data_IF_466128291015
#
_entry.id   IF_466128291015
#
_cell.length_a   1.000
_cell.length_b   1.000
_cell.length_c   1.000
_cell.angle_alpha   90.00
_cell.angle_beta   90.00
_cell.angle_gamma   90.00
#
_symmetry.space_group_name_H-M   'P 1'
#
loop_
_entity.id
_entity.type
_entity.pdbx_description
1 polymer ?
#
# COMPACT_ATOMS: atom_id res chain seq x y z
N UNK A 1 -13.62 -11.26 22.52
CA UNK A 1 -12.45 -11.23 21.44
C UNK A 1 -13.13 -12.55 20.20
N UNK A 2 -12.98 -11.40 19.30
CA UNK A 2 -13.63 -12.81 17.47
C UNK A 2 -12.79 -13.78 17.39
N UNK A 3 -13.08 -14.65 17.74
CA UNK A 3 -12.18 -15.61 16.96
C UNK A 3 -11.62 -15.68 15.83
N UNK A 4 -12.41 -14.86 14.51
CA UNK A 4 -12.24 -14.65 13.37
C UNK A 4 -11.23 -13.50 13.58
N UNK A 5 -10.88 -12.16 13.93
CA UNK A 5 -9.93 -11.41 14.39
C UNK A 5 -8.15 -11.94 14.23
N UNK A 6 -8.07 -12.73 14.97
CA UNK A 6 -6.87 -13.83 15.44
C UNK A 6 -6.75 -14.94 14.22
N UNK A 7 -7.37 -15.05 13.77
CA UNK A 7 -7.68 -16.09 12.97
C UNK A 7 -7.00 -15.39 11.45
N UNK A 8 -6.86 -14.48 11.46
CA UNK A 8 -6.91 -12.90 10.43
C UNK A 8 -5.18 -12.94 10.07
N UNK A 9 -5.09 -12.53 11.86
CA UNK A 9 -3.40 -11.83 11.99
C UNK A 9 -2.68 -13.30 11.79
N UNK A 10 -3.12 -13.97 12.64
CA UNK A 10 -2.46 -15.34 12.16
C UNK A 10 -2.08 -16.09 10.73
N UNK A 11 -2.92 -15.99 9.87
CA UNK A 11 -3.29 -15.79 8.57
C UNK A 11 -2.07 -15.06 7.91
N UNK A 12 -1.97 -13.42 8.32
CA UNK A 12 -1.40 -12.57 7.32
C UNK A 12 -0.05 -12.95 8.15
N UNK A 13 0.58 -12.99 9.71
CA UNK A 13 1.94 -13.96 9.53
C UNK A 13 2.42 -15.37 9.04
N UNK A 14 1.26 -16.27 8.70
CA UNK A 14 1.80 -16.93 8.20
C UNK A 14 2.21 -16.84 6.73
N UNK A 15 1.50 -16.06 6.50
CA UNK A 15 1.59 -15.97 4.76
C UNK A 15 2.76 -14.55 4.26
N UNK A 16 3.16 -14.00 4.99
CA UNK A 16 4.38 -12.74 4.89
C UNK A 16 5.30 -12.72 4.52
N UNK A 17 6.42 -13.05 3.92
CA UNK A 17 7.85 -13.23 3.75
C UNK A 17 8.45 -12.28 4.09
N UNK A 18 9.71 -12.48 5.01
CA UNK A 18 10.56 -11.53 5.46
C UNK A 18 10.93 -10.42 4.43
N UNK A 19 10.68 -9.59 4.22
CA UNK A 19 11.28 -8.52 3.16
C UNK A 19 13.21 -8.33 3.45
N UNK A 20 13.89 -9.55 2.98
CA UNK A 20 15.05 -9.24 3.35
C UNK A 20 16.03 -8.95 2.00
N UNK A 21 15.73 -8.32 0.95
CA UNK A 21 16.89 -8.50 -0.08
C UNK A 21 17.57 -6.92 -0.11
N UNK A 22 19.00 -7.28 -0.15
CA UNK A 22 19.67 -6.57 -0.09
C UNK A 22 19.87 -5.28 -1.56
N UNK A 23 19.99 -4.95 -2.00
CA UNK A 23 19.66 -4.14 -2.76
C UNK A 23 21.20 -4.28 -4.00
N UNK A 24 20.72 -5.32 -4.85
CA UNK A 24 21.71 -5.30 -6.25
C UNK A 24 20.79 -4.86 -7.09
N UNK A 25 21.95 -3.76 -7.51
CA UNK A 25 21.28 -2.88 -8.79
C UNK A 25 23.01 -3.62 -10.06
N UNK A 26 21.76 -4.29 -11.05
CA UNK A 26 22.05 -4.89 -11.89
C UNK A 26 21.60 -3.88 -13.51
N UNK A 27 22.58 -3.54 -14.05
CA UNK A 27 22.25 -2.87 -15.33
C UNK A 27 21.36 -3.16 -16.59
N UNK A 28 20.69 -2.43 -16.78
CA UNK A 28 19.73 -2.78 -18.35
C UNK A 28 20.82 -2.62 -19.48
N UNK A 29 21.04 -4.00 -20.02
CA UNK A 29 21.45 -3.82 -21.12
C UNK A 29 20.65 -4.18 -22.57
N UNK A 30 19.95 -3.62 -23.05
CA UNK A 30 19.18 -3.86 -24.53
C UNK A 30 19.73 -4.01 -25.80
N UNK A 31 19.62 -5.64 -26.14
CA UNK A 31 20.11 -5.82 -27.39
C UNK A 31 18.95 -6.95 -28.23
N UNK A 32 17.93 -6.37 -28.88
CA UNK A 32 16.66 -6.38 -29.81
C UNK A 32 17.78 -7.54 -31.21
N UNK A 33 17.73 -8.77 -32.21
CA UNK A 33 18.40 -9.29 -32.62
C UNK A 33 17.73 -10.07 -33.35
N UNK A 34 17.06 -10.20 -34.93
CA UNK A 34 16.52 -11.41 -35.22
C UNK A 34 16.85 -12.14 -36.66
N UNK A 35 16.00 -13.06 -36.65
CA UNK A 35 16.64 -14.02 -37.86
C UNK A 35 17.10 -15.53 -37.51
N UNK A 36 16.84 -16.64 -38.25
CA UNK A 36 16.45 -17.23 -39.47
C UNK A 36 15.78 -19.17 -38.44
N UNK A 37 14.75 -19.25 -39.88
CA UNK A 37 14.21 -20.52 -40.11
C UNK A 37 15.11 -21.79 -40.46
N UNK A 38 14.80 -22.48 -39.42
CA UNK A 38 14.75 -24.35 -40.92
C UNK A 38 13.65 -24.83 -40.15
N UNK A 39 12.87 -25.44 -41.71
CA UNK A 39 12.18 -26.34 -41.70
C UNK A 39 12.66 -28.01 -41.67
N UNK A 40 11.56 -28.61 -41.09
CA UNK A 40 11.47 -30.19 -41.68
C UNK A 40 10.54 -30.91 -40.91
N UNK A 41 9.87 -30.85 -42.52
CA UNK A 41 8.45 -31.91 -42.40
C UNK A 41 8.41 -33.25 -42.08
N UNK A 42 7.74 -33.48 -41.45
CA UNK A 42 7.57 -35.51 -40.83
C UNK A 42 6.10 -35.49 -40.90
N UNK A 43 5.70 -35.94 -41.87
CA UNK A 43 4.44 -36.22 -42.94
C UNK A 43 4.20 -37.50 -41.26
N UNK A 44 3.28 -37.75 -40.73
CA UNK A 44 2.57 -39.01 -39.98
C UNK A 44 0.99 -39.01 -40.15
N UNK A 45 0.71 -39.97 -41.20
CA UNK A 45 -0.83 -40.69 -41.13
C UNK A 45 -1.10 -40.62 -40.03
N UNK A 46 -2.02 -40.66 -39.03
CA UNK A 46 -2.93 -40.93 -37.79
C UNK A 46 -4.44 -41.27 -38.40
N UNK A 47 -4.82 -42.54 -38.29
CA UNK A 47 -6.07 -42.89 -39.00
C UNK A 47 -6.72 -42.47 -37.14
N UNK A 48 -7.88 -41.96 -38.20
CA UNK A 48 -9.01 -41.31 -37.53
C UNK A 48 -9.99 -43.11 -37.05
N UNK A 49 -9.54 -43.26 -35.45
CA UNK A 49 -11.18 -44.04 -34.56
C UNK A 49 -10.27 -44.00 -33.17
N UNK A 50 -10.89 -43.44 -32.45
CA UNK A 50 -11.21 -43.19 -31.21
C UNK A 50 -12.65 -43.43 -30.69
N UNK A 51 -12.74 -44.38 -29.92
CA UNK A 51 -14.21 -43.86 -29.78
C UNK A 51 -14.50 -42.65 -28.64
N UNK A 52 -15.76 -42.23 -29.21
CA UNK A 52 -16.08 -40.21 -28.59
C UNK A 52 -15.98 -40.70 -27.01
N UNK A 53 -15.48 -40.24 -26.20
CA UNK A 53 -16.11 -40.75 -24.48
C UNK A 53 -16.74 -39.91 -24.97
N UNK A 54 -18.42 -39.75 -24.92
CA UNK A 54 -18.98 -38.73 -23.62
C UNK A 54 -18.98 -38.28 -22.54
N UNK A 55 -17.75 -37.25 -22.56
CA UNK A 55 -17.23 -36.44 -21.71
C UNK A 55 -18.38 -35.40 -21.11
N UNK A 56 -19.32 -35.93 -20.37
CA UNK A 56 -20.79 -35.47 -19.38
C UNK A 56 -19.41 -35.02 -18.89
N UNK A 57 -19.45 -33.07 -18.98
CA UNK A 57 -18.84 -32.40 -18.26
C UNK A 57 -19.37 -32.73 -16.70
N UNK A 58 -18.20 -32.89 -15.82
CA UNK A 58 -18.07 -33.56 -14.37
C UNK A 58 -19.17 -31.94 -14.02
N UNK A 59 -19.79 -31.92 -12.88
CA UNK A 59 -20.44 -30.73 -12.33
C UNK A 59 -19.27 -30.19 -11.57
N UNK A 60 -18.47 -28.55 -11.96
CA UNK A 60 -17.59 -27.96 -11.63
C UNK A 60 -17.82 -27.77 -10.05
N UNK A 61 -16.62 -28.91 -9.62
CA UNK A 61 -17.21 -28.78 -8.01
C UNK A 61 -16.60 -27.21 -7.44
N UNK A 62 -17.41 -26.51 -6.99
CA UNK A 62 -17.11 -25.28 -6.39
C UNK A 62 -15.81 -24.95 -5.35
N UNK A 63 -15.40 -26.36 -4.92
CA UNK A 63 -14.57 -26.29 -3.89
C UNK A 63 -12.85 -26.49 -4.43
N UNK A 64 -13.16 -26.99 -5.69
CA UNK A 64 -11.63 -27.00 -6.73
C UNK A 64 -11.57 -25.95 -7.53
N UNK A 65 -13.09 -25.30 -7.89
CA UNK A 65 -12.82 -23.92 -8.39
C UNK A 65 -12.44 -22.54 -7.49
N UNK A 66 -13.23 -22.73 -6.32
CA UNK A 66 -12.41 -21.83 -5.26
C UNK A 66 -11.09 -22.42 -4.97
N UNK A 67 -10.35 -23.27 -5.12
CA UNK A 67 -9.13 -23.45 -4.81
C UNK A 67 -7.93 -23.06 -5.75
N UNK A 68 -8.62 -23.71 -7.58
CA UNK A 68 -7.70 -22.99 -8.26
C UNK A 68 -7.83 -21.25 -8.51
N UNK A 69 -8.84 -20.44 -8.27
CA UNK A 69 -8.72 -19.06 -8.17
C UNK A 69 -8.40 -18.25 -7.06
N UNK A 70 -8.12 -18.94 -6.11
CA UNK A 70 -7.41 -18.23 -4.86
C UNK A 70 -8.59 -18.63 -3.74
N UNK A 71 -9.54 -18.50 -4.30
CA UNK A 71 -10.71 -18.08 -3.29
C UNK A 71 -11.09 -19.42 -1.98
N UNK A 72 -9.65 -20.05 -1.16
CA UNK A 72 -9.86 -20.68 -0.40
C UNK A 72 -9.24 -19.32 0.97
N UNK A 73 -8.60 -18.47 0.45
CA UNK A 73 -8.49 -17.57 2.00
C UNK A 73 -9.21 -16.17 2.22
N UNK A 74 -9.00 -15.64 2.88
CA UNK A 74 -10.17 -13.77 2.74
C UNK A 74 -9.32 -13.20 1.96
N UNK A 75 -10.34 -12.42 1.37
CA UNK A 75 -9.84 -11.20 0.05
C UNK A 75 -8.90 -10.40 0.70
N UNK A 76 -8.22 -9.69 -0.17
CA UNK A 76 -7.27 -8.45 0.18
C UNK A 76 -8.08 -7.71 0.82
N UNK A 77 -9.92 -7.54 0.22
CA UNK A 77 -10.63 -6.15 1.20
C UNK A 77 -10.75 -6.38 2.43
N UNK A 78 -10.90 -8.38 2.56
CA UNK A 78 -11.39 -8.63 4.07
C UNK A 78 -9.81 -8.33 5.22
N UNK A 79 -8.69 -8.26 4.76
CA UNK A 79 -7.58 -8.32 5.18
C UNK A 79 -7.04 -7.04 5.59
N UNK A 80 -7.44 -6.34 4.82
CA UNK A 80 -7.62 -4.75 4.59
C UNK A 80 -8.04 -4.56 5.54
N UNK A 81 -9.10 -4.59 5.74
CA UNK A 81 -10.46 -3.80 6.85
C UNK A 81 -9.98 -4.83 8.57
N UNK A 82 -9.07 -6.04 8.48
CA UNK A 82 -8.75 -6.59 9.44
C UNK A 82 -7.28 -5.84 10.26
N UNK A 83 -7.07 -5.88 9.33
CA UNK A 83 -5.58 -4.99 9.75
C UNK A 83 -6.02 -3.65 10.15
N UNK A 84 -6.89 -2.90 9.73
CA UNK A 84 -7.26 -1.77 10.74
C UNK A 84 -8.40 -1.72 11.92
N UNK A 85 -8.60 -2.71 11.97
CA UNK A 85 -9.47 -3.47 13.20
C UNK A 85 -8.48 -3.20 14.21
N UNK A 86 -7.53 -4.43 13.38
CA UNK A 86 -6.29 -4.53 15.12
C UNK A 86 -5.52 -3.67 15.08
N UNK A 87 -5.32 -2.48 14.25
CA UNK A 87 -4.27 -1.40 14.72
C UNK A 87 -5.37 -0.69 15.48
N UNK A 88 -6.69 -0.21 15.33
CA UNK A 88 -7.59 0.05 16.11
C UNK A 88 -8.25 -0.26 17.88
N UNK A 89 -7.97 -1.72 17.80
CA UNK A 89 -8.34 -2.30 18.49
C UNK A 89 -7.25 -1.99 20.56
N UNK A 90 -8.10 -1.64 21.36
CA UNK A 90 -7.71 -0.82 22.25
C UNK A 90 -7.76 -1.84 23.71
N UNK A 91 -7.98 -3.41 23.37
CA UNK A 91 -7.42 -4.44 23.97
C UNK A 91 -5.69 -3.99 24.83
N UNK A 92 -5.85 -3.96 25.96
CA UNK A 92 -4.53 -4.74 26.31
C UNK A 92 -3.61 -5.45 26.14
N UNK A 93 -4.06 -6.76 25.52
CA UNK A 93 -3.68 -7.74 24.94
C UNK A 93 -3.11 -7.98 23.72
N UNK A 94 -3.64 -6.88 22.64
CA UNK A 94 -3.37 -6.30 21.86
C UNK A 94 -2.13 -5.33 21.80
N UNK A 95 -0.86 -5.92 21.85
CA UNK A 95 0.80 -5.13 22.02
C UNK A 95 1.13 -4.19 20.62
N UNK A 96 1.51 -3.29 21.06
CA UNK A 96 2.16 -2.41 20.11
C UNK A 96 2.57 -3.01 18.77
N UNK A 97 3.63 -4.31 18.75
CA UNK A 97 3.97 -5.08 18.31
C UNK A 97 3.10 -5.67 16.81
N UNK A 98 2.22 -6.01 17.87
CA UNK A 98 0.78 -6.66 16.66
C UNK A 98 0.55 -5.50 16.13
N UNK A 99 0.11 -4.83 16.51
CA UNK A 99 -0.68 -3.20 15.74
C UNK A 99 0.39 -2.85 14.13
N UNK A 100 1.97 -3.22 14.81
CA UNK A 100 3.17 -2.26 13.57
C UNK A 100 2.95 -3.55 12.56
N UNK A 101 2.83 -4.94 13.18
CA UNK A 101 3.26 -6.44 12.04
C UNK A 101 1.43 -5.59 11.42
N UNK A 102 0.39 -5.75 11.90
CA UNK A 102 -0.81 -5.40 10.89
C UNK A 102 -0.74 -4.14 10.00
N UNK A 103 -0.26 -3.09 10.06
CA UNK A 103 0.20 -2.14 10.12
C UNK A 103 1.07 -2.57 8.31
N UNK A 104 2.14 -3.59 8.62
CA UNK A 104 3.38 -3.75 7.23
C UNK A 104 2.41 -4.40 6.65
N UNK A 105 1.30 -5.71 7.14
CA UNK A 105 0.69 -5.96 6.21
C UNK A 105 -0.21 -5.09 5.51
N UNK A 106 -0.76 -4.14 5.91
CA UNK A 106 -1.67 -3.01 5.48
C UNK A 106 -1.30 -2.61 4.49
N UNK A 107 0.04 -2.11 4.72
CA UNK A 107 0.96 -1.26 3.55
C UNK A 107 1.20 -2.31 2.52
N UNK A 108 1.62 -3.40 2.73
CA UNK A 108 1.79 -4.11 1.19
C UNK A 108 0.52 -4.48 0.68
N UNK A 109 -0.74 -4.37 1.29
CA UNK A 109 -1.42 -4.76 0.27
C UNK A 109 -2.17 -3.34 -0.45
N UNK A 110 -1.69 -2.07 0.25
CA UNK A 110 -1.66 -1.05 -0.54
C UNK A 110 -0.81 -0.78 -1.21
N UNK A 111 0.27 -1.54 -1.59
CA UNK A 111 1.18 -1.27 -2.26
C UNK A 111 0.26 -1.16 -4.10
N UNK A 112 -0.55 -1.97 -3.76
CA UNK A 112 -1.33 -2.71 -5.34
C UNK A 112 -2.07 -1.10 -5.01
N UNK A 113 -2.78 -0.85 -6.38
CA UNK A 113 -3.27 0.69 -7.13
C UNK A 113 -4.51 0.22 -6.83
N UNK A 114 -5.46 -0.86 -7.15
CA UNK A 114 -6.19 -1.09 -6.93
C UNK A 114 -6.89 -1.48 -5.98
N UNK A 115 -6.36 -2.15 -4.62
CA UNK A 115 -6.21 -2.08 -3.19
C UNK A 115 -6.25 -0.65 -2.64
N UNK A 116 -5.45 0.46 -3.15
CA UNK A 116 -5.41 1.26 -3.04
C UNK A 116 -6.38 2.55 -3.06
N UNK A 117 -7.17 2.64 -4.22
CA UNK A 117 -8.24 2.92 -4.20
C UNK A 117 -9.58 2.38 -4.06
N UNK A 118 -9.31 0.95 -3.58
CA UNK A 118 -10.47 0.41 -3.05
C UNK A 118 -10.86 0.77 -1.65
N UNK A 119 -10.29 1.62 -0.55
CA UNK A 119 -9.98 2.27 0.39
C UNK A 119 -10.68 3.14 0.96
N UNK A 120 -11.43 3.78 -0.15
CA UNK A 120 -12.23 4.77 -0.51
C UNK A 120 -13.82 3.56 -0.09
N UNK A 121 -14.13 3.00 -0.70
CA UNK A 121 -15.32 1.88 -0.68
C UNK A 121 -15.32 1.41 0.66
N UNK A 122 -14.08 0.32 1.01
CA UNK A 122 -14.29 0.12 2.08
C UNK A 122 -14.20 1.29 3.68
N UNK A 123 -14.25 2.71 3.02
CA UNK A 123 -14.30 3.35 4.29
C UNK A 123 -13.43 3.78 5.11
N UNK A 124 -11.78 3.25 5.07
CA UNK A 124 -10.57 3.00 5.48
C UNK A 124 -9.93 4.18 5.70
N UNK A 125 -10.24 5.16 4.78
CA UNK A 125 -9.50 6.39 4.83
C UNK A 125 -9.74 7.32 5.95
N UNK A 126 -10.88 7.60 6.56
CA UNK A 126 -11.04 7.84 8.26
C UNK A 126 -9.93 6.72 9.36
N UNK A 127 -10.28 5.60 9.51
CA UNK A 127 -9.88 5.00 10.05
C UNK A 127 -8.08 5.39 10.17
N UNK A 128 -7.69 5.64 9.14
CA UNK A 128 -6.08 5.99 8.66
C UNK A 128 -5.75 6.76 9.06
N UNK A 129 -6.30 7.88 8.72
CA UNK A 129 -5.85 9.43 9.01
C UNK A 129 -6.11 9.72 10.25
N UNK A 130 -6.96 8.82 11.11
CA UNK A 130 -6.91 9.45 12.80
C UNK A 130 -5.98 9.00 13.34
N UNK A 131 -4.65 7.71 12.98
CA UNK A 131 -3.79 7.53 13.35
C UNK A 131 -2.67 9.00 13.12
N UNK A 132 -2.91 9.54 12.54
CA UNK A 132 -1.66 10.78 12.03
C UNK A 132 -1.86 11.22 13.91
N UNK A 133 -2.78 11.84 14.38
CA UNK A 133 -2.46 12.16 15.29
C UNK A 133 -2.84 11.44 16.58
N UNK A 134 -2.61 10.52 16.50
CA UNK A 134 -2.17 9.02 17.77
C UNK A 134 -1.32 9.80 18.70
N UNK A 135 -1.36 9.31 19.82
CA UNK A 135 -0.48 9.38 21.37
C UNK A 135 0.93 8.76 21.09
N UNK A 136 0.94 7.47 20.49
CA UNK A 136 1.96 6.54 20.33
C UNK A 136 2.40 7.01 18.75
N UNK A 137 3.89 7.27 18.63
CA UNK A 137 4.97 7.73 17.80
C UNK A 137 4.55 6.78 16.58
N UNK A 138 5.46 5.69 17.25
CA UNK A 138 4.65 4.58 15.79
C UNK A 138 4.09 4.37 15.11
N UNK A 139 2.37 4.74 15.69
CA UNK A 139 1.25 4.13 15.30
C UNK A 139 1.26 5.56 13.90
N UNK A 140 1.83 6.79 14.63
CA UNK A 140 1.93 7.98 13.98
C UNK A 140 2.92 7.96 12.44
N UNK A 141 4.29 7.52 12.50
CA UNK A 141 4.90 7.06 11.87
C UNK A 141 4.60 5.60 10.64
N UNK A 142 3.76 4.74 10.96
CA UNK A 142 2.92 3.89 10.21
C UNK A 142 1.94 4.50 9.12
N UNK A 143 1.11 5.19 10.04
CA UNK A 143 -0.14 5.90 9.36
C UNK A 143 -0.13 6.74 7.79
N UNK A 144 1.78 7.92 8.49
CA UNK A 144 1.96 8.59 7.66
C UNK A 144 2.57 7.94 6.19
N UNK A 145 3.26 6.59 6.88
CA UNK A 145 3.74 5.69 5.64
C UNK A 145 2.91 4.65 5.07
N UNK A 146 1.73 4.53 5.40
CA UNK A 146 0.57 3.76 4.76
C UNK A 146 -0.37 4.90 4.02
N UNK A 147 -0.23 6.25 4.15
CA UNK A 147 -0.87 7.02 3.20
C UNK A 147 -0.07 7.62 2.16
N UNK A 148 1.44 7.66 2.31
CA UNK A 148 2.37 8.07 1.59
C UNK A 148 2.51 7.02 0.58
N UNK A 149 2.36 5.60 0.60
CA UNK A 149 2.16 4.34 -0.31
C UNK A 149 0.83 4.66 -1.41
N UNK A 150 -0.67 4.54 -0.34
CA UNK A 150 -1.63 4.43 -1.16
C UNK A 150 -1.64 5.77 -1.97
N UNK A 151 -1.26 6.75 -2.31
CA UNK A 151 -1.45 8.25 -2.61
C UNK A 151 0.02 8.36 -4.08
N UNK A 152 0.93 7.45 -3.65
CA UNK A 152 2.26 7.40 -4.41
C UNK A 152 1.94 7.47 -5.73
N UNK A 153 2.29 8.27 -7.08
CA UNK A 153 2.07 8.36 -8.09
C UNK A 153 0.57 7.66 -8.63
N UNK A 154 -0.67 7.91 -7.80
CA UNK A 154 -2.28 7.73 -7.76
C UNK A 154 -2.91 8.88 -7.65
N UNK A 155 -3.69 9.35 -9.07
CA UNK A 155 -4.21 11.16 -8.48
C UNK A 155 -5.37 10.81 -8.15
N UNK A 156 -6.29 9.22 -8.37
CA UNK A 156 -7.20 9.05 -7.25
C UNK A 156 -7.64 8.90 -5.99
N UNK A 157 -5.94 8.45 -5.27
CA UNK A 157 -6.04 8.28 -3.82
C UNK A 157 -5.47 9.95 -3.50
N UNK A 158 -4.76 10.47 -4.09
CA UNK A 158 -4.25 12.18 -4.07
C UNK A 158 -5.39 12.80 -4.20
N UNK A 159 -6.88 12.81 -4.98
CA UNK A 159 -7.59 13.25 -4.87
C UNK A 159 -8.17 13.07 -3.53
N UNK A 160 -8.34 12.01 -3.31
CA UNK A 160 -9.59 11.71 -1.92
C UNK A 160 -8.14 11.77 -0.61
N UNK A 161 -7.30 12.10 -0.61
CA UNK A 161 -6.70 12.71 0.40
C UNK A 161 -6.98 13.91 0.57
N UNK A 162 -6.92 14.75 -0.51
CA UNK A 162 -7.16 16.74 -0.51
C UNK A 162 -8.43 16.36 0.22
N UNK A 163 -9.59 15.80 -0.49
CA UNK A 163 -10.89 15.71 0.10
C UNK A 163 -11.22 15.10 1.52
N UNK A 164 -10.68 14.66 2.16
CA UNK A 164 -10.12 13.80 3.42
C UNK A 164 -10.06 14.95 4.33
N UNK A 165 -9.36 16.37 3.90
CA UNK A 165 -8.59 17.09 5.07
C UNK A 165 -6.75 16.54 5.30
N UNK A 166 -6.31 15.10 4.30
CA UNK A 166 -5.59 14.77 5.01
C UNK A 166 -3.77 15.57 4.96
N UNK A 167 -3.73 16.45 3.96
CA UNK A 167 -2.56 17.39 4.15
C UNK A 167 -2.30 18.23 4.70
N UNK A 168 -3.53 18.87 6.12
CA UNK A 168 -2.81 19.49 7.22
C UNK A 168 -2.12 18.70 8.42
N UNK A 169 -2.84 17.54 8.56
CA UNK A 169 -1.80 16.59 9.91
C UNK A 169 -0.76 16.36 9.47
N UNK A 170 -0.31 15.48 8.10
CA UNK A 170 0.52 15.09 7.48
C UNK A 170 1.89 16.42 7.65
N UNK A 171 1.11 18.09 7.26
CA UNK A 171 2.09 19.01 7.36
C UNK A 171 3.01 19.11 8.84
N UNK A 172 1.73 19.01 9.54
CA UNK A 172 1.90 19.35 11.44
C UNK A 172 3.02 18.43 11.77
N UNK A 173 2.57 16.96 11.12
CA UNK A 173 3.84 16.01 11.81
C UNK A 173 5.09 16.08 11.18
N UNK A 174 5.22 16.48 9.60
CA UNK A 174 6.51 16.81 9.58
C UNK A 174 7.13 18.02 9.80
N UNK A 175 6.51 18.80 10.96
CA UNK A 175 7.03 20.36 11.13
C UNK A 175 7.02 20.26 12.68
N UNK A 176 6.31 19.45 13.47
CA UNK A 176 6.12 19.76 15.00
C UNK A 176 7.67 19.88 15.77
N UNK A 177 7.44 20.13 16.13
CA UNK A 177 8.45 20.21 17.63
C UNK A 177 8.52 19.76 18.38
N UNK A 178 9.57 18.24 18.74
CA UNK A 178 9.60 17.60 19.56
C UNK A 178 9.14 16.29 18.79
N UNK A 179 8.39 16.54 17.77
CA UNK A 179 8.62 14.38 16.74
C UNK A 179 9.79 14.67 16.63
N UNK A 180 9.35 12.69 16.77
CA UNK A 180 10.14 12.00 15.90
C UNK A 180 11.33 11.90 15.26
N UNK A 181 12.02 11.80 14.48
CA UNK A 181 12.90 11.61 13.07
C UNK A 181 12.10 10.93 12.06
N UNK A 182 11.85 9.64 12.74
CA UNK A 182 11.57 8.39 12.09
C UNK A 182 9.65 8.97 11.54
N UNK A 183 9.00 9.30 12.46
CA UNK A 183 7.81 10.17 12.08
C UNK A 183 7.85 11.40 11.07
N UNK A 184 8.87 12.46 11.24
CA UNK A 184 9.00 13.32 10.20
C UNK A 184 9.16 12.59 8.72
N UNK A 185 10.40 11.61 8.82
CA UNK A 185 10.62 11.24 7.81
C UNK A 185 9.45 10.82 6.99
N UNK A 186 8.55 9.93 7.39
CA UNK A 186 7.33 8.84 6.99
C UNK A 186 6.33 10.46 6.54
N UNK A 187 6.05 11.41 7.39
CA UNK A 187 5.56 12.08 6.87
C UNK A 187 5.94 12.96 5.85
N UNK A 188 7.09 13.33 5.33
CA UNK A 188 7.70 14.07 4.34
C UNK A 188 8.09 12.88 3.11
N UNK A 189 7.73 12.12 3.40
CA UNK A 189 7.13 10.85 2.22
C UNK A 189 5.71 10.46 1.77
N UNK A 190 5.41 10.93 2.60
CA UNK A 190 3.35 11.24 2.38
C UNK A 190 3.16 12.55 1.52
N UNK A 191 3.95 13.38 2.08
CA UNK A 191 3.90 14.80 1.52
C UNK A 191 4.53 15.00 0.00
N UNK A 192 5.47 13.90 -0.11
CA UNK A 192 6.04 14.35 -1.56
C UNK A 192 5.26 13.30 -2.39
N UNK A 193 4.98 12.18 -2.26
CA UNK A 193 3.73 10.99 -3.03
C UNK A 193 2.72 11.98 -3.05
N UNK A 194 1.74 12.67 -2.29
CA UNK A 194 0.72 13.71 -2.31
C UNK A 194 0.64 14.88 -3.28
N UNK A 195 2.12 15.76 -3.12
CA UNK A 195 2.29 16.43 -3.87
C UNK A 195 2.74 16.46 -5.19
N UNK A 196 3.41 14.95 -5.65
CA UNK A 196 3.55 15.14 -6.47
C UNK A 196 2.90 15.02 -8.30
N UNK A 197 2.69 15.69 -9.16
CA UNK A 197 2.14 15.61 -10.35
C UNK A 197 0.71 15.99 -10.21
N UNK A 198 0.71 16.56 -9.22
CA UNK A 198 -0.60 16.69 -8.62
C UNK A 198 -0.69 17.97 -7.44
N UNK A 199 -1.23 18.99 -8.35
CA UNK A 199 -1.19 20.72 -8.24
C UNK A 199 -2.19 20.69 -7.00
N UNK A 200 -3.20 21.03 -6.75
CA UNK A 200 -4.38 20.90 -5.91
C UNK A 200 -3.82 20.37 -4.33
N UNK A 201 -3.01 19.38 -4.22
CA UNK A 201 -2.27 18.92 -2.99
C UNK A 201 -1.31 19.87 -2.77
N UNK A 202 -0.72 19.90 -3.39
CA UNK A 202 0.59 20.99 -3.36
C UNK A 202 0.19 22.97 -3.22
N UNK A 203 -0.64 23.58 -3.77
CA UNK A 203 -1.70 24.21 -3.04
C UNK A 203 -1.38 24.48 -1.66
N UNK A 204 -2.05 23.49 -1.54
CA UNK A 204 -3.08 22.75 0.00
C UNK A 204 -1.84 22.92 0.60
N UNK A 205 -0.89 22.12 0.76
CA UNK A 205 0.66 22.12 1.29
C UNK A 205 1.57 23.25 1.38
N UNK A 206 1.66 24.20 0.35
CA UNK A 206 2.13 25.18 0.61
C UNK A 206 1.48 26.09 1.40
N UNK A 207 0.44 26.03 1.33
CA UNK A 207 -0.30 27.19 2.22
C UNK A 207 -0.25 26.48 3.59
N UNK A 208 -0.12 25.29 4.33
CA UNK A 208 -0.56 24.98 5.69
C UNK A 208 1.36 24.88 5.60
N UNK A 209 2.32 25.20 5.05
CA UNK A 209 3.36 25.13 5.20
C UNK A 209 3.69 26.79 5.87
N UNK A 210 3.20 27.87 4.97
CA UNK A 210 3.51 29.12 4.80
C UNK A 210 2.49 29.26 6.52
N UNK A 211 1.83 28.47 7.20
CA UNK A 211 1.34 28.78 8.14
C UNK A 211 1.53 28.37 9.89
N UNK A 212 2.71 27.40 9.39
CA UNK A 212 3.89 27.51 10.37
C UNK A 212 5.36 27.57 10.32
N UNK A 213 4.84 28.99 9.17
CA UNK A 213 5.78 29.59 9.03
C UNK A 213 5.94 30.78 9.39
N UNK A 214 4.68 31.50 9.60
CA UNK A 214 4.07 32.59 9.78
C UNK A 214 4.50 32.96 11.59
N UNK A 215 5.85 33.29 11.42
CA UNK A 215 6.26 33.49 13.37
C UNK A 215 7.63 33.22 13.16
N UNK A 216 8.31 32.16 12.29
CA UNK A 216 9.76 31.93 12.32
C UNK A 216 10.34 32.47 10.87
N UNK A 217 11.66 33.21 11.30
CA UNK A 217 12.16 34.11 10.50
C UNK A 217 12.59 33.07 9.28
N UNK A 218 11.93 33.01 8.38
CA UNK A 218 11.96 31.81 7.04
C UNK A 218 12.06 32.91 5.90
N UNK A 219 13.24 33.33 5.14
CA UNK A 219 13.19 34.16 3.78
C UNK A 219 12.71 32.92 2.34
N UNK A 220 11.71 33.19 2.48
CA UNK A 220 11.23 32.58 1.11
C UNK A 220 11.10 30.68 0.70
N UNK A 221 9.97 29.79 0.85
CA UNK A 221 9.98 28.77 0.67
C UNK A 221 10.49 28.25 -0.64
N UNK A 222 11.57 28.02 -0.97
CA UNK A 222 12.52 27.50 -2.30
C UNK A 222 12.37 25.23 -1.92
N UNK A 223 12.45 25.33 -3.39
CA UNK A 223 12.74 23.71 -3.23
C UNK A 223 14.07 23.34 -2.55
N UNK A 224 14.51 24.26 -1.91
CA UNK A 224 15.72 24.13 -0.97
C UNK A 224 15.93 24.00 0.33
N UNK A 225 14.66 24.78 0.98
CA UNK A 225 14.07 24.53 2.21
C UNK A 225 13.51 23.13 2.44
N UNK A 226 12.60 22.88 0.97
CA UNK A 226 12.09 21.54 1.41
C UNK A 226 13.22 20.63 1.43
N UNK A 227 14.22 20.11 0.62
CA UNK A 227 15.66 19.37 1.16
C UNK A 227 15.47 20.12 2.32
N UNK A 228 16.20 20.94 3.24
CA UNK A 228 15.96 21.00 4.40
C UNK A 228 15.57 20.02 5.46
N UNK A 229 14.18 20.16 5.24
CA UNK A 229 13.39 19.43 6.71
C UNK A 229 13.81 18.39 5.99
N UNK A 230 13.73 17.56 4.85
CA UNK A 230 14.03 16.13 4.02
C UNK A 230 15.41 15.80 4.57
N UNK A 231 16.68 16.43 5.47
CA UNK A 231 18.15 16.02 5.72
C UNK A 231 18.19 15.90 7.00
#
# INVERSE_FOLDING_TARGET
MDKSLNSLLKWSIENTAPSTTPIAVKALDNTNDTATAAAAATTTTVTDNAPVTNLTPAPLDREALLAILGGGGPSDADLMKAALEVIHDTDPENTLDNKLIAFDNFEQLIESLDNANNLENLSLWTPLLSLLSHDESELRRYAAWCVGTAVQNNVRTQERLVAMGGIPPLVTLATREGEGEAVRRKAVYALSSAVRNYQPAMDLASEELAKQVEGRDVKQVDAGIWMRWMR
#
